data_IF_881817892919
#
_entry.id   IF_881817892919
#
_cell.length_a   1.000
_cell.length_b   1.000
_cell.length_c   1.000
_cell.angle_alpha   90.00
_cell.angle_beta   90.00
_cell.angle_gamma   90.00
#
_symmetry.space_group_name_H-M   'P 1'
#
loop_
_entity.id
_entity.type
_entity.pdbx_description
1 polymer ?
#
# COMPACT_ATOMS: atom_id res chain seq x y z
N UNK A 1 4.08 15.32 4.11
CA UNK A 1 3.98 14.43 3.33
C UNK A 1 3.10 13.58 4.52
N UNK A 2 1.69 13.68 3.89
CA UNK A 2 0.67 12.61 4.71
C UNK A 2 0.74 10.54 4.13
N UNK A 3 1.31 10.39 4.99
CA UNK A 3 1.23 8.96 5.18
C UNK A 3 0.10 8.37 5.65
N UNK A 4 -1.36 8.88 6.06
CA UNK A 4 -2.37 8.32 6.67
C UNK A 4 -3.39 7.61 6.04
N UNK A 5 -3.16 7.50 4.15
CA UNK A 5 -4.03 7.40 3.15
C UNK A 5 -3.46 7.13 2.10
N UNK A 6 -1.98 6.59 2.10
CA UNK A 6 -1.05 6.32 1.01
C UNK A 6 -1.40 7.01 -0.41
N UNK A 7 -1.48 8.41 -0.50
CA UNK A 7 -1.98 9.35 -1.24
C UNK A 7 -3.09 8.94 -1.65
N UNK A 8 -3.97 8.48 -1.53
CA UNK A 8 -5.35 7.88 -1.69
C UNK A 8 -6.79 8.62 -1.18
N UNK A 9 -7.54 8.86 -1.71
CA UNK A 9 -8.62 9.53 -1.16
C UNK A 9 -9.99 9.01 -1.61
N UNK A 10 -10.40 8.56 -0.45
CA UNK A 10 -11.88 7.46 -0.82
C UNK A 10 -12.62 8.16 -0.97
N UNK A 11 -13.70 8.98 -1.76
CA UNK A 11 -15.03 9.72 -1.98
C UNK A 11 -16.24 8.40 -1.92
N UNK A 12 -17.05 8.53 -0.55
CA UNK A 12 -18.45 8.00 -0.41
C UNK A 12 -19.59 8.68 -1.95
N UNK A 13 -20.04 7.94 -2.98
CA UNK A 13 -20.98 8.30 -3.65
C UNK A 13 -22.46 8.54 -2.68
N UNK A 14 -22.66 9.58 -2.18
CA UNK A 14 -24.29 9.35 -1.65
C UNK A 14 -25.20 8.56 -2.12
N UNK A 15 -26.31 7.51 -1.68
CA UNK A 15 -26.93 6.86 -2.20
C UNK A 15 -26.32 5.90 -2.90
N UNK A 16 -25.23 5.33 -2.79
CA UNK A 16 -24.74 4.27 -3.69
C UNK A 16 -23.75 3.47 -2.71
N UNK A 17 -23.63 1.92 -3.27
CA UNK A 17 -22.74 1.19 -1.71
C UNK A 17 -21.45 1.21 -2.86
N UNK A 18 -21.07 2.33 -3.75
CA UNK A 18 -19.71 2.53 -4.71
C UNK A 18 -19.09 3.16 -3.66
N UNK A 19 -17.96 2.92 -3.46
CA UNK A 19 -16.41 3.67 -3.20
C UNK A 19 -15.39 4.37 -4.46
N UNK A 20 -15.49 5.51 -4.67
CA UNK A 20 -14.52 5.69 -5.54
C UNK A 20 -12.96 6.44 -4.94
N UNK A 21 -11.99 5.81 -5.66
CA UNK A 21 -10.92 6.03 -5.35
C UNK A 21 -10.03 7.30 -6.20
N UNK A 22 -9.63 8.17 -5.47
CA UNK A 22 -8.64 9.63 -6.19
C UNK A 22 -7.77 9.96 -5.57
N UNK A 23 -6.82 10.50 -6.02
CA UNK A 23 -5.51 11.07 -5.56
C UNK A 23 -5.90 11.99 -4.31
N UNK A 24 -4.88 11.95 -3.48
CA UNK A 24 -5.47 12.41 -2.49
C UNK A 24 -5.50 13.94 -2.74
N UNK A 25 -5.91 15.15 -2.57
CA UNK A 25 -5.46 16.40 -2.85
C UNK A 25 -5.08 16.92 -2.23
N UNK A 26 -4.25 16.66 -0.81
CA UNK A 26 -3.39 17.34 0.04
C UNK A 26 -1.75 17.15 -0.41
N UNK A 27 -1.42 15.89 -1.01
CA UNK A 27 -0.82 14.85 -1.11
C UNK A 27 -0.05 15.03 -2.17
N UNK A 28 -0.78 14.71 -3.03
CA UNK A 28 -0.68 14.56 -4.69
C UNK A 28 -0.38 13.16 -4.83
N UNK A 29 -0.32 12.66 -6.20
CA UNK A 29 0.00 11.52 -6.33
C UNK A 29 1.98 11.01 -6.03
N UNK A 30 2.17 10.04 -5.70
CA UNK A 30 3.46 9.88 -5.54
C UNK A 30 3.91 9.50 -7.05
N UNK A 31 5.13 9.83 -6.87
CA UNK A 31 5.82 9.99 -8.27
C UNK A 31 6.11 8.49 -8.25
N UNK A 32 6.70 8.12 -9.98
CA UNK A 32 7.39 6.55 -9.73
C UNK A 32 8.63 5.99 -8.91
N UNK A 33 9.26 7.64 -8.73
CA UNK A 33 10.49 6.99 -8.07
C UNK A 33 9.76 6.87 -6.51
N UNK A 34 9.56 7.80 -6.10
CA UNK A 34 8.68 7.14 -4.68
C UNK A 34 7.81 5.98 -4.78
N UNK A 35 7.21 5.90 -5.62
CA UNK A 35 6.58 4.24 -5.53
C UNK A 35 7.92 2.99 -5.72
N UNK A 36 8.44 3.30 -6.44
CA UNK A 36 9.86 2.36 -6.58
C UNK A 36 10.49 2.34 -5.21
N UNK A 37 10.83 3.28 -4.50
CA UNK A 37 11.66 3.21 -3.14
C UNK A 37 10.63 2.81 -2.21
N UNK A 38 9.28 3.24 -2.21
CA UNK A 38 8.77 2.63 -0.91
C UNK A 38 8.60 1.10 -1.66
N UNK A 39 8.34 0.38 -2.12
CA UNK A 39 7.96 -0.97 -2.79
C UNK A 39 9.59 -1.92 -2.20
N UNK A 40 10.74 -1.24 -2.84
CA UNK A 40 11.90 -1.78 -2.29
C UNK A 40 12.11 -1.71 -0.31
N UNK A 41 12.02 -0.45 -0.17
CA UNK A 41 11.74 -0.74 1.51
C UNK A 41 10.72 -1.93 2.20
N UNK A 42 9.73 -1.93 1.19
CA UNK A 42 9.02 -3.11 1.96
C UNK A 42 9.33 -4.28 1.46
N UNK A 43 9.75 -4.60 0.75
CA UNK A 43 10.48 -6.15 0.24
C UNK A 43 11.46 -5.81 1.09
N UNK A 44 12.23 -5.60 1.67
CA UNK A 44 13.42 -5.66 2.10
C UNK A 44 13.08 -6.26 4.27
N UNK A 45 11.54 -4.83 4.45
CA UNK A 45 10.93 -5.60 5.35
C UNK A 45 10.18 -7.07 5.53
N UNK A 46 9.80 -7.19 4.60
CA UNK A 46 9.22 -8.61 4.31
C UNK A 46 10.39 -9.72 4.66
N UNK A 47 11.42 -9.45 3.78
CA UNK A 47 12.63 -10.31 4.07
C UNK A 47 13.05 -10.12 5.33
N UNK A 48 13.09 -9.66 6.17
CA UNK A 48 13.44 -9.30 7.77
C UNK A 48 12.86 -10.13 8.54
N UNK A 49 11.54 -10.08 8.32
CA UNK A 49 10.76 -10.45 8.76
C UNK A 49 10.47 -12.18 8.64
N UNK A 50 10.26 -12.11 7.18
CA UNK A 50 10.46 -14.22 7.21
C UNK A 50 11.88 -14.88 7.68
N UNK A 51 12.74 -13.72 7.93
CA UNK A 51 14.15 -14.18 8.48
C UNK A 51 13.64 -14.86 10.16
N UNK A 52 12.96 -13.06 10.68
CA UNK A 52 13.08 -13.30 12.11
C UNK A 52 11.92 -14.23 12.70
N UNK A 53 11.14 -14.32 11.93
CA UNK A 53 9.71 -15.15 12.39
C UNK A 53 9.69 -16.44 11.58
N UNK A 54 10.73 -16.90 10.35
CA UNK A 54 10.27 -18.02 10.11
C UNK A 54 9.17 -18.32 9.44
N UNK A 55 9.08 -17.19 8.58
CA UNK A 55 7.52 -17.16 8.24
C UNK A 55 7.92 -18.09 6.49
N UNK A 56 8.85 -18.88 6.05
CA UNK A 56 8.67 -19.66 5.03
C UNK A 56 7.95 -21.11 5.00
N UNK A 57 6.82 -20.82 5.53
CA UNK A 57 5.96 -22.21 5.53
C UNK A 57 4.22 -22.01 4.83
N UNK A 58 4.04 -22.67 3.65
CA UNK A 58 3.18 -22.87 3.05
C UNK A 58 2.21 -22.13 2.04
N UNK A 59 2.89 -21.62 1.11
CA UNK A 59 2.40 -21.58 -0.43
C UNK A 59 2.41 -22.96 -1.14
N UNK A 60 2.38 -24.58 -0.72
CA UNK A 60 2.19 -25.05 -1.78
C UNK A 60 1.01 -26.46 -1.15
N UNK A 61 -0.17 -25.59 -1.63
CA UNK A 61 -1.33 -26.41 -1.39
C UNK A 61 -2.59 -25.65 -2.06
N UNK A 62 -3.16 -25.51 -3.37
CA UNK A 62 -4.13 -26.45 -3.86
C UNK A 62 -4.29 -26.11 -5.06
#
# INVERSE_FOLDING_TARGET
>A
MCNLCNNTNAMLIPFSSSVFFMTCPDCGPRTKEQVVAAEEELRQMIADADRRFGMVQQEKAI
#
